data_IF_908074158002
#
_entry.id   IF_908074158002
#
_cell.length_a   1.000
_cell.length_b   1.000
_cell.length_c   1.000
_cell.angle_alpha   90.00
_cell.angle_beta   90.00
_cell.angle_gamma   90.00
#
_symmetry.space_group_name_H-M   'P 1'
#
loop_
_entity.id
_entity.type
_entity.pdbx_description
1 polymer ?
#
# COMPACT_ATOMS: atom_id res chain seq x y z
N UNK A 1 -22.35 -6.63 3.77
CA UNK A 1 -21.49 -6.03 2.84
C UNK A 1 -20.94 -7.72 1.60
N UNK A 2 -21.20 -7.62 0.40
CA UNK A 2 -21.06 -9.10 -0.55
C UNK A 2 -20.22 -7.88 -1.76
N UNK A 3 -18.78 -8.25 -2.43
CA UNK A 3 -18.06 -7.85 -3.40
C UNK A 3 -17.64 -6.64 -3.27
N UNK A 4 -16.88 -6.26 -2.17
CA UNK A 4 -16.06 -5.40 -1.48
C UNK A 4 -14.58 -5.61 -1.84
N UNK A 5 -14.29 -7.20 -1.86
CA UNK A 5 -12.56 -7.50 -1.61
C UNK A 5 -12.56 -8.91 -2.15
N UNK A 6 -11.19 -9.08 -2.79
CA UNK A 6 -11.03 -10.30 -3.32
C UNK A 6 -10.11 -10.77 -2.40
N UNK A 7 -9.67 -12.01 -2.19
CA UNK A 7 -8.86 -12.80 -1.46
C UNK A 7 -8.16 -13.66 -2.21
N UNK A 8 -6.33 -13.76 -2.92
CA UNK A 8 -5.79 -14.61 -3.78
C UNK A 8 -4.88 -15.19 -2.62
N UNK A 9 -5.05 -16.39 -2.41
CA UNK A 9 -4.34 -17.35 -1.81
C UNK A 9 -2.48 -17.73 -2.32
N UNK A 10 -2.87 -17.21 -3.53
CA UNK A 10 -1.16 -17.76 -4.55
C UNK A 10 -0.76 -16.61 -4.94
N UNK A 11 0.32 -16.33 -5.73
CA UNK A 11 1.11 -15.18 -6.44
C UNK A 11 0.05 -14.35 -7.55
N UNK A 12 0.74 -13.10 -6.79
CA UNK A 12 -0.30 -12.37 -8.52
C UNK A 12 0.79 -11.20 -8.28
N UNK A 13 0.84 -10.54 -9.82
CA UNK A 13 1.76 -9.92 -10.29
C UNK A 13 1.45 -8.24 -9.43
N UNK A 14 2.39 -8.37 -8.66
CA UNK A 14 2.25 -6.58 -7.71
C UNK A 14 2.44 -5.82 -8.59
N UNK A 15 3.25 -5.74 -9.21
CA UNK A 15 2.98 -4.54 -10.78
C UNK A 15 2.22 -4.07 -11.02
N UNK A 16 1.31 -5.12 -11.97
CA UNK A 16 0.15 -4.52 -12.25
C UNK A 16 -0.68 -4.02 -11.88
N UNK A 17 -0.65 -4.61 -10.49
CA UNK A 17 -1.88 -4.04 -9.32
C UNK A 17 -1.12 -2.67 -8.71
N UNK A 18 -0.36 -2.59 -8.59
CA UNK A 18 0.64 -1.09 -8.31
C UNK A 18 0.18 0.28 -9.69
N UNK A 19 0.70 -0.49 -11.03
CA UNK A 19 0.51 0.29 -11.78
C UNK A 19 -1.36 0.79 -12.26
N UNK A 20 -2.58 0.32 -11.42
CA UNK A 20 -3.58 0.24 -11.64
C UNK A 20 -4.27 1.80 -11.01
N UNK A 21 -4.88 2.67 -11.96
CA UNK A 21 -5.15 4.33 -11.58
C UNK A 21 -5.75 3.73 -10.39
N UNK A 22 -6.86 2.72 -10.09
CA UNK A 22 -7.54 2.47 -9.11
C UNK A 22 -6.99 2.21 -7.82
N UNK A 23 -5.73 2.02 -7.55
CA UNK A 23 -5.59 1.51 -6.36
C UNK A 23 -5.04 2.72 -5.22
N UNK A 24 -5.86 3.13 -4.51
CA UNK A 24 -5.42 4.07 -3.32
C UNK A 24 -4.35 3.91 -2.78
N UNK A 25 -4.20 2.93 -1.99
CA UNK A 25 -2.81 2.31 -1.05
C UNK A 25 -2.67 0.89 -1.18
N UNK A 26 -1.48 1.28 -0.82
CA UNK A 26 -0.32 -0.14 -0.62
C UNK A 26 -0.02 -0.67 0.14
N UNK A 27 -0.60 -1.52 1.15
CA UNK A 27 -0.16 -1.99 2.42
C UNK A 27 1.53 -3.57 1.98
N UNK A 28 2.16 -3.13 2.28
CA UNK A 28 3.45 -3.88 2.33
C UNK A 28 4.40 -4.04 3.38
N UNK A 29 4.92 -5.31 3.73
CA UNK A 29 5.61 -5.47 4.56
C UNK A 29 6.54 -4.95 5.38
N UNK A 30 7.22 -3.87 3.89
CA UNK A 30 8.21 -3.22 4.38
C UNK A 30 8.74 -2.72 5.51
N UNK A 31 9.23 -3.25 6.08
CA UNK A 31 9.78 -3.84 7.81
C UNK A 31 8.51 -2.97 8.48
N UNK A 32 7.63 -3.37 9.12
CA UNK A 32 6.35 -3.34 9.91
C UNK A 32 6.70 -1.74 10.77
N UNK A 33 7.23 -0.97 10.47
CA UNK A 33 7.44 0.67 11.20
C UNK A 33 6.78 1.12 9.95
N UNK A 34 7.45 1.62 8.92
CA UNK A 34 7.45 3.07 8.04
C UNK A 34 6.16 3.27 7.90
N UNK A 35 5.11 2.51 6.98
CA UNK A 35 4.02 3.34 7.10
C UNK A 35 3.31 3.82 8.26
N UNK A 36 2.76 2.21 9.22
CA UNK A 36 2.32 2.66 10.19
C UNK A 36 2.85 4.01 11.50
N UNK A 37 3.94 3.94 11.47
CA UNK A 37 4.62 5.24 12.52
C UNK A 37 4.72 6.37 11.86
N UNK A 38 4.45 6.25 10.43
CA UNK A 38 4.09 7.43 9.97
C UNK A 38 2.65 8.17 9.88
N UNK A 39 1.77 6.80 10.27
CA UNK A 39 0.16 7.31 11.05
C UNK A 39 -0.06 7.19 12.23
N UNK A 40 1.13 7.28 13.02
CA UNK A 40 1.03 7.52 14.63
C UNK A 40 0.13 6.27 14.69
N UNK A 41 -0.34 5.29 14.70
CA UNK A 41 -0.82 3.77 15.16
C UNK A 41 -0.21 3.55 16.19
N UNK A 42 -1.06 3.30 17.32
CA UNK A 42 -0.65 2.35 18.90
C UNK A 42 -0.94 1.09 18.10
N UNK A 43 0.09 0.47 18.59
CA UNK A 43 0.26 -0.85 18.88
C UNK A 43 0.29 -1.34 20.40
N UNK A 44 -0.36 -2.78 20.28
CA UNK A 44 -0.80 -3.72 21.50
C UNK A 44 0.28 -3.56 22.28
N UNK A 45 0.12 -2.89 23.37
CA UNK A 45 1.39 -2.80 24.29
C UNK A 45 2.35 -4.00 24.45
N UNK A 46 1.54 -4.88 24.80
CA UNK A 46 2.08 -6.94 25.45
C UNK A 46 2.39 -7.53 23.81
N UNK A 47 1.81 -7.33 23.27
CA UNK A 47 1.58 -8.63 22.11
C UNK A 47 2.25 -7.94 20.74
N UNK A 48 2.25 -6.99 20.39
CA UNK A 48 3.05 -6.00 19.34
C UNK A 48 1.94 -5.95 18.01
N UNK A 49 0.77 -6.70 18.77
CA UNK A 49 -0.40 -7.06 17.49
C UNK A 49 -1.17 -6.18 17.42
N UNK A 50 -1.86 -5.60 15.90
CA UNK A 50 -2.88 -4.58 15.69
C UNK A 50 -4.73 -5.25 15.70
N UNK A 51 -4.91 -4.04 16.70
CA UNK A 51 -6.26 -4.39 17.07
C UNK A 51 -6.98 -4.13 15.45
N UNK A 52 -8.22 -5.15 15.29
CA UNK A 52 -9.05 -4.79 14.72
C UNK A 52 -9.45 -3.33 13.87
N UNK A 53 -9.91 -2.22 15.43
CA UNK A 53 -10.28 -1.14 15.13
C UNK A 53 -9.00 -0.32 15.01
N UNK A 54 -7.65 -0.27 15.36
CA UNK A 54 -6.44 0.06 14.83
C UNK A 54 -6.51 -0.12 13.61
N UNK A 55 -6.57 -1.11 12.42
CA UNK A 55 -6.22 -1.58 11.16
C UNK A 55 -7.36 -0.52 10.45
N UNK A 56 -8.67 -0.76 11.34
CA UNK A 56 -9.73 -0.34 10.35
C UNK A 56 -10.25 1.61 10.54
N UNK A 57 -9.18 2.22 11.11
CA UNK A 57 -9.09 3.86 11.35
C UNK A 57 -7.64 3.91 10.39
N UNK A 58 -6.75 3.15 10.23
CA UNK A 58 -6.10 2.89 9.20
C UNK A 58 -6.37 3.39 7.76
N UNK A 59 -7.44 2.43 7.41
CA UNK A 59 -7.96 1.72 6.28
C UNK A 59 -8.89 3.36 5.61
N UNK A 60 -9.68 3.69 6.70
CA UNK A 60 -10.17 4.70 6.54
C UNK A 60 -9.75 6.27 6.86
N UNK A 61 -8.36 6.45 7.35
CA UNK A 61 -8.00 7.33 7.41
C UNK A 61 -6.92 7.58 5.85
N UNK A 62 -6.52 6.76 5.00
CA UNK A 62 -5.83 6.52 3.69
C UNK A 62 -6.69 6.69 2.85
N UNK A 63 -8.03 5.95 2.77
CA UNK A 63 -8.85 5.95 1.91
C UNK A 63 -10.11 7.11 1.47
N UNK A 64 -9.79 7.62 2.80
CA UNK A 64 -10.92 9.20 2.86
C UNK A 64 -10.64 9.87 1.94
N UNK A 65 -12.02 10.48 1.46
CA UNK A 65 -11.41 11.59 0.16
C UNK A 65 -11.17 13.08 1.16
N UNK A 66 -11.65 13.42 1.93
CA UNK A 66 -11.35 14.31 2.57
C UNK A 66 -10.04 14.58 3.01
N UNK A 67 -9.24 13.30 3.48
CA UNK A 67 -8.48 12.75 4.37
C UNK A 67 -6.96 13.60 3.71
N UNK A 68 -6.35 14.55 4.48
CA UNK A 68 -4.86 15.38 4.34
C UNK A 68 -4.38 14.46 3.66
N UNK A 69 -3.78 13.03 5.06
CA UNK A 69 -3.60 11.75 4.62
C UNK A 69 -3.28 11.25 3.49
N UNK A 70 -4.77 10.89 3.46
CA UNK A 70 -4.86 10.32 1.57
C UNK A 70 -4.29 10.78 0.64
N UNK A 71 -4.73 12.18 0.73
CA UNK A 71 -4.51 13.50 -0.30
C UNK A 71 -2.66 13.18 -0.53
N UNK A 72 -2.02 13.04 0.73
CA UNK A 72 -0.54 12.84 0.07
C UNK A 72 0.01 11.17 0.17
N UNK A 73 -0.96 10.26 0.24
CA UNK A 73 -0.45 9.01 0.29
C UNK A 73 -0.84 8.62 -1.31
N UNK A 74 -2.12 9.18 -2.07
CA UNK A 74 -2.38 9.09 -3.11
C UNK A 74 -1.57 9.91 -4.45
N UNK A 75 -1.06 11.22 -3.77
CA UNK A 75 0.29 11.82 -4.93
C UNK A 75 1.46 10.73 -4.32
N UNK A 76 1.59 10.43 -3.45
CA UNK A 76 3.42 9.69 -3.13
C UNK A 76 2.81 8.28 -4.22
N UNK A 77 1.70 7.84 -4.37
CA UNK A 77 1.41 6.12 -5.05
C UNK A 77 1.94 6.84 -6.79
N UNK A 78 0.54 8.02 -7.15
CA UNK A 78 1.28 8.67 -8.52
C UNK A 78 2.64 8.40 -8.92
N UNK A 79 3.30 8.90 -7.91
CA UNK A 79 4.99 9.22 -7.83
C UNK A 79 5.52 7.76 -8.23
N UNK A 80 5.06 6.92 -7.16
CA UNK A 80 5.58 5.75 -7.14
C UNK A 80 5.40 4.75 -8.27
N UNK A 81 3.99 5.19 -8.84
CA UNK A 81 4.07 4.31 -10.22
C UNK A 81 4.33 4.57 -11.16
N UNK A 82 4.76 6.27 -11.06
CA UNK A 82 5.58 6.62 -12.53
C UNK A 82 6.59 6.12 -12.83
N UNK A 83 7.72 6.21 -11.55
CA UNK A 83 8.72 5.76 -11.28
C UNK A 83 9.12 4.05 -11.45
N UNK A 84 7.98 3.30 -10.89
CA UNK A 84 8.30 1.74 -11.72
C UNK A 84 7.52 1.50 -12.78
N UNK A 85 7.23 2.53 -13.55
CA UNK A 85 6.95 2.32 -14.97
C UNK A 85 7.81 3.41 -15.78
N UNK A 86 9.00 3.68 -15.12
CA UNK A 86 9.65 4.54 -16.26
C UNK A 86 10.75 3.04 -16.64
N UNK A 87 10.81 3.38 -17.69
CA UNK A 87 11.73 2.69 -19.23
C UNK A 87 12.82 2.15 -18.76
N UNK A 88 13.72 2.81 -17.60
CA UNK A 88 15.32 2.43 -16.95
C UNK A 88 15.06 1.33 -16.37
N UNK A 89 13.62 1.33 -15.25
CA UNK A 89 13.22 0.04 -14.13
C UNK A 89 13.05 -0.83 -14.84
N UNK A 90 12.28 -0.53 -16.03
CA UNK A 90 11.61 -2.13 -16.87
C UNK A 90 12.98 -2.92 -17.45
N UNK A 91 14.05 -2.07 -18.13
CA UNK A 91 14.67 -2.54 -18.73
C UNK A 91 15.98 -3.49 -17.31
N UNK A 92 16.53 -2.63 -16.39
CA UNK A 92 16.96 -2.99 -15.57
C UNK A 92 16.50 -4.72 -14.67
N UNK A 93 15.47 -4.46 -14.26
CA UNK A 93 14.29 -5.54 -13.85
C UNK A 93 14.21 -6.68 -14.65
N UNK A 94 13.94 -6.51 -15.69
CA UNK A 94 14.20 -8.07 -16.73
C UNK A 94 15.64 -8.06 -17.52
N UNK A 95 16.23 -7.51 -17.53
CA UNK A 95 17.75 -7.85 -17.98
C UNK A 95 18.57 -8.16 -16.79
N UNK A 96 17.70 -8.60 -15.61
CA UNK A 96 18.44 -9.18 -14.07
C UNK A 96 18.04 -10.57 -14.26
N UNK A 97 17.45 -10.87 -15.04
CA UNK A 97 16.56 -12.40 -15.43
C UNK A 97 17.28 -13.20 -17.00
N UNK A 98 17.91 -12.23 -17.51
CA UNK A 98 18.61 -12.64 -18.75
C UNK A 98 20.18 -12.85 -18.51
#
# INVERSE_FOLDING_TARGET
MKGKGIVDGGWVQQRLILGHPSLGCFVTHCGSGSLLEALRMEKGEEDGLFTRGSVCKAVRTVMGVDSEVGRVVRANHTKLRDLLLSEDLQSSYINSFC
#
